data_IF_108809412892
#
_entry.id   IF_108809412892
#
_cell.length_a   1.000
_cell.length_b   1.000
_cell.length_c   1.000
_cell.angle_alpha   90.00
_cell.angle_beta   90.00
_cell.angle_gamma   90.00
#
_symmetry.space_group_name_H-M   'P 1'
#
loop_
_entity.id
_entity.type
_entity.pdbx_description
1 polymer ?
#
# COMPACT_ATOMS: atom_id res chain seq x y z
N UNK A 1 -16.74 11.95 -14.97
CA UNK A 1 -16.89 13.02 -14.08
C UNK A 1 -17.36 14.50 -15.31
N UNK A 2 -18.22 14.93 -14.99
CA UNK A 2 -18.85 16.64 -15.19
C UNK A 2 -17.78 17.21 -15.22
N UNK A 3 -17.18 17.77 -15.84
CA UNK A 3 -16.10 18.97 -15.60
C UNK A 3 -16.42 19.97 -14.92
N UNK A 4 -17.27 20.60 -14.46
CA UNK A 4 -17.72 21.18 -13.40
C UNK A 4 -18.11 20.90 -11.99
N UNK A 5 -18.20 19.12 -12.02
CA UNK A 5 -17.91 18.27 -10.47
C UNK A 5 -16.60 18.42 -10.44
N UNK A 6 -15.44 18.19 -11.28
CA UNK A 6 -13.85 18.24 -11.08
C UNK A 6 -13.37 19.99 -11.07
N UNK A 7 -13.93 20.44 -11.30
CA UNK A 7 -13.23 21.62 -11.01
C UNK A 7 -13.75 22.34 -9.57
N UNK A 8 -15.06 21.79 -8.75
CA UNK A 8 -15.21 21.92 -7.78
C UNK A 8 -14.62 20.78 -7.05
N UNK A 9 -14.30 19.65 -7.15
CA UNK A 9 -13.79 19.03 -5.87
C UNK A 9 -12.04 19.15 -6.03
N UNK A 10 -11.28 19.37 -7.06
CA UNK A 10 -10.02 19.69 -7.25
C UNK A 10 -9.48 21.38 -7.11
N UNK A 11 -10.64 22.44 -7.16
CA UNK A 11 -10.30 23.70 -7.23
C UNK A 11 -11.00 24.09 -5.86
N UNK A 12 -11.77 23.71 -5.11
CA UNK A 12 -11.89 24.46 -3.72
C UNK A 12 -10.57 24.09 -2.86
N UNK A 13 -10.55 22.68 -3.48
CA UNK A 13 -9.32 22.34 -2.15
C UNK A 13 -8.09 23.31 -2.29
N UNK A 14 -7.70 23.46 -3.85
CA UNK A 14 -6.61 23.95 -4.14
C UNK A 14 -6.78 25.33 -3.32
N UNK A 15 -7.46 26.20 -3.96
CA UNK A 15 -8.05 27.43 -3.39
C UNK A 15 -7.63 27.66 -1.10
N UNK A 16 -8.05 26.99 -0.50
CA UNK A 16 -8.15 26.43 0.55
C UNK A 16 -6.25 26.33 0.67
N UNK A 17 -5.79 25.78 -0.20
CA UNK A 17 -4.43 25.31 0.46
C UNK A 17 -3.41 26.89 -0.37
N UNK A 18 -4.17 27.96 -0.62
CA UNK A 18 -3.51 28.99 -1.10
C UNK A 18 -3.64 29.85 0.05
N UNK A 19 -5.04 29.53 0.17
CA UNK A 19 -5.71 30.46 1.35
C UNK A 19 -4.92 31.04 2.79
N UNK A 20 -4.66 29.14 2.90
CA UNK A 20 -3.78 28.61 4.29
C UNK A 20 -2.26 29.43 3.86
N UNK A 21 -1.96 29.01 2.84
CA UNK A 21 -0.07 29.24 2.45
C UNK A 21 -0.33 31.04 2.93
N UNK A 22 -1.47 31.80 1.62
CA UNK A 22 -1.00 33.12 2.41
C UNK A 22 -1.27 33.97 3.69
N UNK A 23 -2.08 33.11 4.20
CA UNK A 23 -2.45 33.51 5.83
C UNK A 23 -1.34 33.62 6.55
N UNK A 24 -0.56 32.25 6.85
CA UNK A 24 0.86 31.61 6.86
C UNK A 24 1.52 32.87 6.83
N UNK A 25 2.14 33.15 5.10
CA UNK A 25 2.84 33.99 4.64
C UNK A 25 2.78 35.51 5.49
N UNK A 26 1.35 36.16 5.71
CA UNK A 26 1.67 37.41 5.99
C UNK A 26 1.11 37.36 7.72
N UNK A 27 0.90 36.08 8.44
CA UNK A 27 0.99 36.17 9.91
C UNK A 27 2.57 36.02 10.79
N UNK A 28 3.52 34.57 9.83
CA UNK A 28 4.35 34.49 10.12
C UNK A 28 5.66 35.06 10.64
N UNK A 29 5.69 36.68 10.20
CA UNK A 29 6.74 37.67 10.64
C UNK A 29 6.80 38.00 11.82
N UNK A 30 5.02 38.18 12.22
CA UNK A 30 4.56 38.64 13.29
C UNK A 30 4.92 37.99 14.96
N UNK A 31 5.86 37.04 14.10
CA UNK A 31 6.15 35.45 15.60
C UNK A 31 7.56 35.64 15.63
N UNK A 32 8.34 36.08 14.39
CA UNK A 32 9.94 36.00 14.20
C UNK A 32 10.05 35.10 13.40
N UNK A 33 9.37 34.54 12.81
CA UNK A 33 9.52 33.04 11.73
C UNK A 33 9.30 33.68 10.56
N UNK A 34 10.20 32.85 9.57
CA UNK A 34 9.99 32.83 8.18
C UNK A 34 8.97 32.51 7.04
N UNK A 35 8.64 33.90 6.48
CA UNK A 35 7.49 33.59 5.84
C UNK A 35 7.13 32.81 5.06
N UNK A 36 8.29 32.87 4.08
CA UNK A 36 7.97 32.07 2.85
C UNK A 36 8.70 30.64 2.94
N UNK A 37 9.10 30.08 3.76
CA UNK A 37 9.18 28.86 4.34
C UNK A 37 7.94 27.96 4.96
N UNK A 38 6.97 28.84 5.72
CA UNK A 38 5.61 28.54 6.59
C UNK A 38 4.90 28.21 5.01
N UNK A 39 4.97 29.33 4.31
CA UNK A 39 3.95 29.64 3.28
C UNK A 39 3.81 28.30 2.57
N UNK A 40 5.15 27.98 2.17
CA UNK A 40 5.27 26.68 1.51
C UNK A 40 5.11 25.27 2.48
N UNK A 41 5.33 25.08 3.66
CA UNK A 41 4.85 24.27 4.26
C UNK A 41 3.65 23.73 4.61
N UNK A 42 2.49 25.01 4.68
CA UNK A 42 0.98 24.97 4.39
C UNK A 42 0.58 24.52 3.27
N UNK A 43 1.33 25.06 1.88
CA UNK A 43 0.92 24.52 0.95
C UNK A 43 0.98 23.25 0.33
N UNK A 44 2.58 22.82 0.62
CA UNK A 44 2.67 21.31 0.32
C UNK A 44 2.57 20.55 1.11
N UNK A 45 2.77 20.16 2.23
CA UNK A 45 2.54 19.40 3.12
C UNK A 45 1.10 18.68 3.06
N UNK A 46 -0.14 19.49 3.00
CA UNK A 46 -1.15 18.46 2.97
C UNK A 46 -1.14 17.59 1.40
N UNK A 47 -0.50 17.87 0.79
CA UNK A 47 -0.01 17.30 -0.61
C UNK A 47 0.13 15.98 -0.76
N UNK A 48 1.04 15.23 0.57
CA UNK A 48 1.76 14.46 0.62
C UNK A 48 0.95 13.32 1.19
N UNK A 49 -0.14 13.55 1.63
CA UNK A 49 -1.34 12.30 1.89
C UNK A 49 -2.11 12.09 0.54
N UNK A 50 -2.66 12.87 -0.06
CA UNK A 50 -3.05 12.68 -1.64
C UNK A 50 -2.47 12.33 -2.95
N UNK A 51 -1.06 12.34 -2.65
CA UNK A 51 0.32 11.30 -3.38
C UNK A 51 0.70 10.30 -2.79
N UNK A 52 0.50 10.35 -1.81
CA UNK A 52 0.67 8.72 -0.83
C UNK A 52 -0.64 7.98 -1.54
N UNK A 53 -1.69 8.19 -1.59
CA UNK A 53 -3.17 7.74 -1.59
C UNK A 53 -3.06 7.42 -3.36
N UNK A 54 -2.32 7.91 -4.15
CA UNK A 54 -2.08 7.76 -5.73
C UNK A 54 -1.28 6.46 -6.19
N UNK A 55 0.08 6.64 -5.56
CA UNK A 55 0.67 5.63 -5.21
C UNK A 55 0.42 4.12 -4.97
N UNK A 56 -0.13 4.24 -3.82
CA UNK A 56 -0.70 3.00 -2.93
C UNK A 56 -1.51 2.61 -3.70
N UNK A 57 -2.43 3.45 -4.77
CA UNK A 57 -3.27 2.84 -5.79
C UNK A 57 -2.67 2.17 -6.66
N UNK A 58 -1.93 3.01 -7.07
CA UNK A 58 -1.43 2.56 -8.37
C UNK A 58 -0.92 1.05 -8.11
N UNK A 59 -0.03 0.83 -7.21
CA UNK A 59 0.72 -0.62 -6.67
C UNK A 59 -0.57 -1.53 -5.86
N UNK A 60 -1.96 -1.07 -6.40
CA UNK A 60 -2.76 -1.87 -6.33
C UNK A 60 -3.21 -2.72 -7.79
N UNK A 61 -3.32 -1.99 -9.60
CA UNK A 61 -3.46 -2.57 -10.15
C UNK A 61 -2.83 -3.47 -10.66
N UNK A 62 -1.91 -4.77 -9.90
CA UNK A 62 -0.87 -6.01 -9.77
C UNK A 62 -1.67 -6.57 -10.91
N UNK A 63 -0.52 -6.95 -12.47
CA UNK A 63 -1.44 -7.65 -13.54
C UNK A 63 -0.22 -8.81 -13.22
N UNK A 64 -0.95 -10.02 -12.82
CA UNK A 64 0.10 -11.41 -12.75
C UNK A 64 0.40 -11.55 -14.10
N UNK A 65 0.27 -11.37 -15.46
CA UNK A 65 0.25 -11.78 -16.84
C UNK A 65 1.73 -10.97 -17.20
N UNK A 66 1.51 -10.03 -16.33
CA UNK A 66 2.89 -8.90 -17.19
C UNK A 66 3.97 -9.37 -16.08
N UNK A 67 3.55 -9.99 -15.13
CA UNK A 67 4.65 -9.93 -13.95
C UNK A 67 5.72 -11.03 -14.37
N UNK A 68 6.71 -11.03 -14.47
CA UNK A 68 7.92 -12.16 -14.72
C UNK A 68 7.91 -13.06 -13.54
N UNK A 69 7.72 -12.16 -12.46
CA UNK A 69 8.12 -13.00 -10.87
C UNK A 69 6.53 -13.53 -10.25
N UNK A 70 5.60 -13.50 -10.96
CA UNK A 70 4.51 -13.78 -10.75
C UNK A 70 4.17 -15.43 -10.63
N UNK A 71 4.85 -16.11 -11.50
CA UNK A 71 4.68 -17.46 -11.98
C UNK A 71 4.12 -18.09 -12.62
N UNK A 72 4.42 -18.81 -13.87
CA UNK A 72 3.41 -20.05 -14.38
C UNK A 72 3.28 -20.36 -15.92
N UNK A 73 3.85 -19.69 -17.07
CA UNK A 73 4.03 -20.18 -18.32
C UNK A 73 4.88 -21.12 -18.86
N UNK A 74 5.78 -21.93 -17.78
CA UNK A 74 6.31 -22.92 -18.34
C UNK A 74 5.92 -23.97 -17.25
N UNK A 75 5.20 -24.72 -17.17
CA UNK A 75 5.30 -26.41 -16.57
C UNK A 75 5.51 -26.28 -14.48
N UNK A 76 6.11 -24.76 -14.42
CA UNK A 76 6.72 -24.58 -12.92
C UNK A 76 5.29 -22.99 -12.16
N UNK A 77 4.42 -24.64 -11.60
CA UNK A 77 3.93 -23.58 -10.68
C UNK A 77 4.27 -23.09 -9.63
N UNK A 78 3.81 -21.85 -9.11
CA UNK A 78 4.36 -20.98 -7.78
C UNK A 78 5.17 -20.03 -7.46
N UNK A 79 5.39 -18.96 -7.27
CA UNK A 79 6.26 -17.96 -6.71
C UNK A 79 7.92 -18.80 -5.92
N UNK A 80 9.10 -17.61 -6.19
CA UNK A 80 10.12 -18.22 -5.64
C UNK A 80 10.30 -18.74 -4.37
N UNK A 81 10.51 -19.82 -3.95
CA UNK A 81 10.97 -19.74 -2.42
C UNK A 81 12.11 -19.07 -2.45
N UNK A 82 12.34 -17.60 -1.63
CA UNK A 82 13.09 -16.97 -1.32
C UNK A 82 14.20 -17.62 -0.16
N UNK A 83 13.57 -18.79 -0.03
CA UNK A 83 14.44 -19.06 1.30
C UNK A 83 14.82 -20.49 0.96
N UNK A 84 15.92 -20.50 1.22
CA UNK A 84 16.48 -21.93 0.86
C UNK A 84 15.90 -23.09 1.81
N UNK A 85 15.60 -22.88 3.09
CA UNK A 85 14.85 -23.72 4.02
C UNK A 85 13.43 -24.28 3.63
N UNK A 86 13.24 -23.65 3.15
CA UNK A 86 11.44 -24.01 2.39
C UNK A 86 11.58 -25.02 1.08
N UNK A 87 12.78 -25.37 0.30
CA UNK A 87 12.71 -26.22 -0.83
C UNK A 87 12.10 -27.33 -0.33
N UNK A 88 10.81 -27.99 -1.08
CA UNK A 88 10.23 -28.94 -0.90
C UNK A 88 8.70 -28.89 -0.18
N UNK A 89 8.49 -27.75 0.24
CA UNK A 89 6.85 -27.16 0.78
C UNK A 89 6.50 -27.30 -0.29
N UNK A 90 4.55 -27.96 -0.07
CA UNK A 90 3.81 -27.77 -1.02
C UNK A 90 3.33 -26.39 -1.87
N UNK A 91 3.49 -25.86 -2.32
CA UNK A 91 3.68 -24.51 -3.21
C UNK A 91 1.92 -23.75 -3.09
N UNK A 92 1.90 -22.78 -1.97
CA UNK A 92 0.69 -22.12 -1.41
C UNK A 92 0.29 -21.52 -3.45
N UNK A 93 -1.33 -21.70 -3.04
CA UNK A 93 -1.93 -21.26 -4.23
C UNK A 93 -2.00 -19.60 -4.48
N UNK A 94 -2.46 -19.43 -5.26
CA UNK A 94 -2.55 -17.81 -5.51
C UNK A 94 -3.10 -17.24 -4.05
N UNK A 95 -2.57 -15.95 -3.79
CA UNK A 95 -2.77 -15.67 -2.69
C UNK A 95 -4.72 -15.14 -2.25
N UNK A 96 -5.04 -15.42 -1.64
CA UNK A 96 -6.74 -15.83 -1.20
C UNK A 96 -7.12 -17.02 -1.98
N UNK A 97 -6.60 -18.03 -2.76
CA UNK A 97 -7.14 -19.42 -2.69
C UNK A 97 -6.97 -20.31 -1.24
N UNK A 98 -8.03 -20.29 -0.62
CA UNK A 98 -7.38 -21.81 0.56
C UNK A 98 -7.17 -22.84 0.37
N UNK A 99 -6.14 -23.35 0.72
CA UNK A 99 -5.35 -24.50 0.68
C UNK A 99 -6.52 -25.45 0.39
N UNK A 100 -6.33 -25.98 -0.99
CA UNK A 100 -7.18 -27.48 -0.51
C UNK A 100 -6.52 -28.56 0.61
N UNK A 101 -7.26 -28.31 1.82
CA UNK A 101 -7.12 -29.62 3.06
C UNK A 101 -7.63 -31.00 2.38
N UNK A 102 -7.33 -31.58 1.31
CA UNK A 102 -7.27 -32.85 1.28
C UNK A 102 -7.11 -33.62 3.03
N UNK A 103 -8.10 -34.22 3.24
CA UNK A 103 -7.66 -34.64 4.80
C UNK A 103 -7.07 -35.98 4.77
N UNK A 104 -5.38 -36.13 5.79
CA UNK A 104 -5.76 -37.17 5.69
C UNK A 104 -5.33 -36.99 7.71
N UNK A 105 -6.02 -38.03 7.91
CA UNK A 105 -5.93 -38.72 9.20
C UNK A 105 -5.05 -39.23 9.64
N UNK A 106 -3.87 -37.91 10.40
CA UNK A 106 -2.78 -38.07 10.96
C UNK A 106 -2.88 -37.94 12.75
N UNK A 107 -2.94 -38.76 13.29
CA UNK A 107 -2.93 -38.95 14.41
C UNK A 107 -2.06 -37.82 15.31
N UNK A 108 -2.19 -36.71 15.97
CA UNK A 108 -1.48 -36.45 16.76
C UNK A 108 -0.49 -37.48 17.76
N UNK A 109 0.95 -37.59 17.27
CA UNK A 109 1.54 -38.36 17.80
C UNK A 109 1.65 -37.93 19.15
N UNK A 110 1.04 -38.20 20.41
CA UNK A 110 1.46 -37.83 21.65
C UNK A 110 2.46 -38.42 22.02
N UNK A 111 4.05 -38.07 22.63
CA UNK A 111 5.02 -39.05 22.66
C UNK A 111 4.41 -39.89 24.44
N UNK A 112 4.55 -40.67 24.61
CA UNK A 112 4.56 -41.59 25.26
C UNK A 112 5.47 -41.21 26.76
N UNK A 113 4.43 -40.57 27.80
CA UNK A 113 5.44 -40.74 29.12
C UNK A 113 4.80 -39.27 29.77
N UNK A 114 3.63 -38.86 29.64
CA UNK A 114 3.18 -37.96 30.42
C UNK A 114 1.87 -38.73 31.52
N UNK A 115 2.32 -38.88 32.80
CA UNK A 115 1.48 -39.30 33.65
C UNK A 115 1.08 -37.83 34.20
N UNK A 116 -0.24 -37.78 34.19
CA UNK A 116 -0.74 -36.59 35.54
C UNK A 116 -2.16 -36.63 35.97
#
# INVERSE_FOLDING_TARGET
MEPFVAVILVGVPLAWLVGFAAYAYVDAPKYGMDPRKWALIAFFVPLFGFFAYVFERDERDYDPETDPYAGGDDGRTGGFAVHESRQGEERLGPAGTEADDDGDDDEWNDPDGVDL
#
